data_IF_446504379598
#
_entry.id   IF_446504379598
#
_cell.length_a   1.000
_cell.length_b   1.000
_cell.length_c   1.000
_cell.angle_alpha   90.00
_cell.angle_beta   90.00
_cell.angle_gamma   90.00
#
_symmetry.space_group_name_H-M   'P 1'
#
loop_
_entity.id
_entity.type
_entity.pdbx_description
1 polymer ?
#
# COMPACT_ATOMS: atom_id res chain seq x y z
N UNK A 1 39.66 -40.66 -35.53
CA UNK A 1 39.16 -39.80 -34.78
C UNK A 1 37.78 -39.41 -35.36
N UNK A 2 36.74 -40.07 -34.25
CA UNK A 2 35.43 -40.24 -35.11
C UNK A 2 34.13 -39.16 -34.57
N UNK A 3 33.38 -38.98 -35.46
CA UNK A 3 32.34 -38.28 -34.78
C UNK A 3 31.72 -38.18 -33.89
N UNK A 4 31.77 -38.93 -32.98
CA UNK A 4 31.14 -39.24 -31.66
C UNK A 4 31.96 -38.84 -30.41
N UNK A 5 33.33 -38.73 -30.81
CA UNK A 5 33.94 -37.35 -29.78
C UNK A 5 33.56 -36.03 -29.35
N UNK A 6 33.18 -35.64 -30.46
CA UNK A 6 32.75 -34.04 -30.82
C UNK A 6 31.32 -34.01 -30.08
N UNK A 7 30.57 -34.58 -29.99
CA UNK A 7 29.14 -34.75 -29.90
C UNK A 7 28.72 -34.63 -27.97
N UNK A 8 30.24 -35.65 -27.63
CA UNK A 8 30.07 -35.97 -26.19
C UNK A 8 31.02 -34.83 -25.38
N UNK A 9 31.62 -34.20 -25.95
CA UNK A 9 32.33 -32.89 -25.56
C UNK A 9 31.32 -31.56 -25.91
N UNK A 10 30.56 -31.51 -26.94
CA UNK A 10 29.65 -30.73 -26.57
C UNK A 10 28.49 -30.71 -25.65
N UNK A 11 28.22 -32.35 -25.63
CA UNK A 11 26.98 -32.41 -24.80
C UNK A 11 27.30 -31.80 -23.02
N UNK A 12 28.11 -32.43 -22.88
CA UNK A 12 29.37 -32.43 -21.68
C UNK A 12 29.52 -30.54 -21.00
N UNK A 13 29.69 -29.74 -22.05
CA UNK A 13 29.68 -27.77 -22.54
C UNK A 13 28.37 -27.54 -21.83
N UNK A 14 27.34 -28.39 -22.75
CA UNK A 14 26.19 -28.00 -22.50
C UNK A 14 25.86 -28.09 -20.75
N UNK A 15 25.75 -29.31 -20.62
CA UNK A 15 25.59 -29.58 -18.85
C UNK A 15 26.07 -28.66 -17.94
N UNK A 16 27.66 -28.60 -18.17
CA UNK A 16 27.96 -27.51 -17.59
C UNK A 16 27.51 -26.53 -17.74
N UNK A 17 27.37 -25.65 -18.70
CA UNK A 17 26.74 -24.89 -18.96
C UNK A 17 25.21 -24.12 -18.37
N UNK A 18 24.61 -25.13 -18.34
CA UNK A 18 23.27 -25.40 -17.47
C UNK A 18 23.70 -25.62 -15.93
N UNK A 19 24.28 -26.03 -15.55
CA UNK A 19 25.02 -26.25 -14.33
C UNK A 19 24.78 -24.66 -13.82
N UNK A 20 25.80 -24.01 -14.02
CA UNK A 20 26.39 -22.82 -13.78
C UNK A 20 24.77 -21.52 -14.07
N UNK A 21 24.55 -21.88 -15.07
CA UNK A 21 23.21 -21.07 -15.31
C UNK A 21 22.05 -21.26 -13.93
N UNK A 22 22.04 -22.48 -13.84
CA UNK A 22 21.31 -22.53 -12.50
C UNK A 22 21.93 -22.64 -11.24
N UNK A 23 22.86 -22.16 -10.99
CA UNK A 23 23.77 -22.31 -9.81
C UNK A 23 22.99 -20.24 -9.49
N UNK A 24 23.63 -19.68 -10.72
CA UNK A 24 23.27 -18.52 -10.59
C UNK A 24 22.12 -17.80 -10.62
N UNK A 25 21.27 -18.47 -11.10
CA UNK A 25 19.71 -17.93 -10.72
C UNK A 25 19.78 -18.30 -9.38
N UNK A 26 19.55 -19.67 -8.72
CA UNK A 26 19.42 -20.20 -7.30
C UNK A 26 20.42 -18.85 -6.72
N UNK A 27 21.46 -18.43 -6.88
CA UNK A 27 22.41 -17.09 -6.07
C UNK A 27 21.15 -15.94 -6.83
N UNK A 28 20.92 -15.70 -7.62
CA UNK A 28 19.98 -14.32 -7.86
C UNK A 28 18.72 -14.18 -7.27
N UNK A 29 17.99 -15.44 -7.14
CA UNK A 29 17.05 -15.48 -6.12
C UNK A 29 17.01 -15.74 -4.70
N UNK A 30 18.10 -16.02 -4.35
CA UNK A 30 18.61 -16.28 -2.88
C UNK A 30 18.67 -14.78 -2.57
N UNK A 31 19.61 -14.14 -3.18
CA UNK A 31 20.22 -12.31 -3.07
C UNK A 31 18.71 -11.45 -3.38
N UNK A 32 18.01 -12.14 -4.06
CA UNK A 32 16.91 -11.21 -4.48
C UNK A 32 15.87 -11.72 -3.32
N UNK A 33 15.29 -12.63 -2.64
CA UNK A 33 14.57 -13.32 -1.36
C UNK A 33 15.23 -12.22 -0.20
N UNK A 34 16.57 -12.39 0.12
CA UNK A 34 17.30 -11.94 1.25
C UNK A 34 17.11 -10.12 1.18
N UNK A 35 16.89 -9.59 -0.01
CA UNK A 35 16.82 -8.32 -0.38
C UNK A 35 15.52 -7.90 0.33
N UNK A 36 14.45 -8.54 -0.07
CA UNK A 36 13.19 -8.55 0.24
C UNK A 36 12.84 -8.85 1.32
N UNK A 37 13.23 -9.96 1.90
CA UNK A 37 13.06 -10.15 3.27
C UNK A 37 13.80 -8.82 4.78
N UNK A 38 14.05 -8.11 4.24
CA UNK A 38 14.66 -7.07 4.98
C UNK A 38 14.31 -5.80 4.87
N UNK A 39 13.14 -4.96 5.52
CA UNK A 39 11.91 -3.93 4.70
C UNK A 39 12.88 -2.85 5.69
N UNK A 40 12.24 -1.68 5.27
CA UNK A 40 12.59 -0.64 6.33
C UNK A 40 10.99 -0.70 7.29
N UNK A 41 11.73 -0.12 8.33
CA UNK A 41 11.19 -0.08 9.59
C UNK A 41 10.92 1.45 9.76
N UNK A 42 9.93 1.56 10.62
CA UNK A 42 9.47 3.00 11.35
C UNK A 42 10.97 3.45 11.86
N UNK A 43 11.61 4.93 11.59
CA UNK A 43 12.77 5.19 11.75
C UNK A 43 12.53 6.39 13.13
N UNK A 44 11.78 6.31 13.56
CA UNK A 44 10.80 7.49 14.50
C UNK A 44 10.19 6.99 15.84
N UNK A 45 9.96 5.90 16.22
CA UNK A 45 9.12 5.52 17.49
C UNK A 45 7.96 5.74 17.61
N UNK A 46 7.30 5.72 15.86
CA UNK A 46 6.00 6.20 15.91
C UNK A 46 4.90 4.74 16.41
N UNK A 47 4.50 3.43 16.23
CA UNK A 47 4.11 3.00 17.11
C UNK A 47 4.01 3.38 18.24
N UNK A 48 5.17 3.14 19.43
CA UNK A 48 4.99 3.63 20.90
C UNK A 48 4.18 5.02 20.76
N UNK A 49 4.70 6.16 20.08
CA UNK A 49 3.94 7.12 20.42
C UNK A 49 2.34 7.34 19.66
N UNK A 50 1.92 6.49 19.36
CA UNK A 50 0.76 6.46 18.64
C UNK A 50 -0.05 5.48 20.10
N UNK A 51 0.77 4.78 20.13
CA UNK A 51 0.27 3.93 21.46
C UNK A 51 -0.06 4.75 22.88
N UNK A 52 0.78 5.77 23.05
CA UNK A 52 0.52 6.65 23.75
C UNK A 52 -0.42 7.58 23.59
N UNK A 53 -1.14 7.67 22.41
CA UNK A 53 -2.14 9.01 22.71
C UNK A 53 -3.52 8.64 22.11
N UNK A 54 -4.64 9.49 23.18
CA UNK A 54 -6.02 9.34 23.39
C UNK A 54 -6.69 9.34 21.99
N UNK A 55 -7.68 9.12 21.84
CA UNK A 55 -8.26 8.79 20.35
C UNK A 55 -7.68 7.70 19.27
N UNK A 56 -6.92 6.47 19.59
CA UNK A 56 -6.70 5.72 18.85
C UNK A 56 -5.80 4.23 19.34
N UNK A 57 -6.78 3.24 18.97
CA UNK A 57 -5.96 2.11 19.68
C UNK A 57 -5.13 1.00 18.81
N UNK A 58 -3.73 0.90 19.04
CA UNK A 58 -3.35 0.40 17.86
C UNK A 58 -2.85 -1.26 18.40
N UNK A 59 -3.39 -1.81 17.52
CA UNK A 59 -3.51 -3.67 17.80
C UNK A 59 -2.32 -4.00 17.10
N UNK A 60 -1.95 -5.10 17.43
CA UNK A 60 -0.29 -6.14 16.40
C UNK A 60 -1.10 -7.21 15.95
N UNK A 61 -1.65 -7.43 15.01
CA UNK A 61 -1.66 -8.82 13.94
C UNK A 61 -0.90 -9.82 14.49
N UNK A 62 -1.19 -11.14 14.55
CA UNK A 62 -0.62 -12.34 14.85
C UNK A 62 0.19 -12.22 13.02
N UNK A 63 0.42 -11.84 12.05
CA UNK A 63 0.48 -12.02 11.02
C UNK A 63 1.62 -10.89 11.10
N UNK A 64 1.56 -10.24 12.34
CA UNK A 64 3.00 -9.01 11.89
C UNK A 64 2.65 -7.74 11.65
N UNK A 65 1.14 -7.27 11.14
CA UNK A 65 0.56 -6.59 10.85
C UNK A 65 0.13 -5.32 12.03
N UNK A 66 -0.57 -4.33 11.36
CA UNK A 66 -1.24 -3.16 12.85
C UNK A 66 -2.87 -3.07 12.02
N UNK A 67 -3.80 -2.79 13.33
CA UNK A 67 -4.84 -2.45 13.12
C UNK A 67 -4.81 -0.79 14.15
N UNK A 68 -5.07 -0.01 13.44
CA UNK A 68 -5.77 1.23 14.38
C UNK A 68 -7.13 1.20 14.66
N UNK A 69 -7.73 1.28 15.72
CA UNK A 69 -9.18 2.19 15.67
C UNK A 69 -9.66 2.79 16.33
N UNK A 70 -10.61 3.94 16.24
CA UNK A 70 -11.03 5.07 17.05
C UNK A 70 -11.42 4.50 18.35
N UNK A 71 -10.72 5.31 19.08
CA UNK A 71 -11.30 4.71 20.57
C UNK A 71 -13.03 5.34 21.08
N UNK A 72 -13.22 4.47 21.62
CA UNK A 72 -14.56 4.55 22.22
C UNK A 72 -15.87 4.78 21.29
N UNK A 73 -15.74 4.36 19.78
CA UNK A 73 -16.96 3.90 19.21
C UNK A 73 -16.87 2.82 17.89
N UNK A 74 -17.99 2.26 18.01
CA UNK A 74 -17.71 1.15 16.43
C UNK A 74 -17.62 2.01 15.39
N UNK A 75 -16.86 1.74 14.39
CA UNK A 75 -16.95 2.50 13.00
C UNK A 75 -17.33 1.46 11.96
N UNK A 76 -18.01 2.47 11.38
CA UNK A 76 -18.83 1.11 9.86
C UNK A 76 -17.82 1.10 8.68
N UNK A 77 -16.57 2.45 8.56
CA UNK A 77 -15.80 2.57 7.61
C UNK A 77 -14.54 2.14 7.93
N UNK A 78 -13.94 1.16 6.97
CA UNK A 78 -12.82 0.57 7.41
C UNK A 78 -11.61 1.24 5.91
N UNK A 79 -9.99 0.81 6.02
CA UNK A 79 -9.20 1.12 5.32
C UNK A 79 -8.34 0.46 5.63
N UNK A 80 -8.24 -0.95 4.08
CA UNK A 80 -6.94 -1.46 4.08
C UNK A 80 -6.10 -0.83 3.43
N UNK A 81 -4.59 -0.38 3.89
CA UNK A 81 -3.34 0.01 3.22
C UNK A 81 -2.51 -0.97 3.13
N UNK A 82 -1.66 -0.70 1.95
CA UNK A 82 -0.99 -1.81 1.24
C UNK A 82 0.49 -0.82 1.42
N UNK A 83 1.58 -1.21 2.37
CA UNK A 83 2.66 -1.42 2.19
C UNK A 83 3.44 -0.34 0.99
N UNK A 84 4.30 0.34 1.08
CA UNK A 84 5.61 0.18 -0.32
C UNK A 84 6.20 -1.02 -0.22
N UNK A 85 6.73 -1.20 -1.74
CA UNK A 85 7.61 -2.04 -1.68
C UNK A 85 9.04 -2.23 -0.39
N UNK A 86 9.40 -3.55 -0.01
CA UNK A 86 9.83 -3.66 1.34
C UNK A 86 10.24 -2.40 2.40
N UNK A 87 8.98 -2.09 2.74
CA UNK A 87 8.58 -1.39 3.94
C UNK A 87 7.73 -1.92 4.82
N UNK A 88 8.05 -2.04 6.29
CA UNK A 88 7.12 -2.56 7.18
C UNK A 88 5.94 -1.75 7.26
N UNK A 89 4.85 -2.67 7.97
CA UNK A 89 3.61 -2.33 8.28
C UNK A 89 3.97 -1.10 9.56
N UNK A 90 4.65 -0.99 10.28
CA UNK A 90 5.20 -0.50 11.26
C UNK A 90 5.63 1.09 11.36
N UNK A 91 6.22 1.37 9.32
CA UNK A 91 6.16 2.43 9.50
C UNK A 91 5.27 3.34 8.94
N UNK A 92 3.81 3.06 8.89
CA UNK A 92 2.62 3.63 8.62
C UNK A 92 1.70 3.68 9.68
N UNK A 93 2.57 2.91 11.00
CA UNK A 93 1.28 3.68 12.06
C UNK A 93 1.58 5.54 12.54
N UNK A 94 2.28 5.60 12.31
CA UNK A 94 2.11 7.39 12.34
C UNK A 94 1.46 8.10 11.74
N UNK A 95 2.01 8.13 10.38
CA UNK A 95 1.00 8.58 9.29
C UNK A 95 -0.15 8.52 9.02
N UNK A 96 -0.73 7.54 9.43
CA UNK A 96 -1.89 6.94 9.45
C UNK A 96 -3.18 7.03 10.86
N UNK A 97 -2.39 7.68 11.83
CA UNK A 97 -3.17 7.40 13.14
C UNK A 97 -4.27 8.38 12.93
N UNK A 98 -4.22 9.78 12.21
CA UNK A 98 -4.92 10.49 12.27
C UNK A 98 -6.59 10.17 11.59
N UNK A 99 -6.04 9.09 10.63
CA UNK A 99 -7.35 8.56 10.23
C UNK A 99 -7.67 8.08 11.07
N UNK A 100 -7.70 7.02 12.04
CA UNK A 100 -8.14 6.80 12.86
C UNK A 100 -8.89 7.35 13.70
N UNK A 101 -7.80 8.21 14.62
CA UNK A 101 -8.63 9.24 15.71
C UNK A 101 -9.60 10.46 15.16
N UNK A 102 -9.15 10.76 14.47
CA UNK A 102 -9.88 12.47 13.96
C UNK A 102 -11.45 11.71 12.80
N UNK A 103 -10.99 11.34 11.75
CA UNK A 103 -11.84 10.65 10.66
C UNK A 103 -12.88 9.22 11.07
N UNK A 104 -12.38 9.02 12.26
CA UNK A 104 -13.58 7.63 12.58
C UNK A 104 -12.78 6.33 11.84
N UNK A 105 -11.74 6.02 11.32
CA UNK A 105 -11.65 4.92 10.16
C UNK A 105 -11.24 4.19 11.01
N UNK A 106 -11.35 2.69 11.14
CA UNK A 106 -10.56 1.44 10.71
C UNK A 106 -9.43 1.59 10.49
N UNK A 107 -8.05 1.55 10.40
CA UNK A 107 -6.98 1.05 9.20
C UNK A 107 -6.21 0.12 9.83
N UNK A 108 -6.45 -1.03 8.63
CA UNK A 108 -5.91 -2.28 8.53
C UNK A 108 -4.41 -2.26 7.66
N UNK A 109 -3.67 -2.34 8.54
CA UNK A 109 -1.77 -2.01 7.65
C UNK A 109 -1.36 -3.83 7.69
N UNK A 110 -1.72 -4.63 6.22
CA UNK A 110 -1.34 -5.73 6.42
C UNK A 110 0.52 -6.15 6.12
N UNK A 111 0.64 -6.98 6.54
CA UNK A 111 2.14 -7.67 6.62
C UNK A 111 2.08 -8.47 5.11
N UNK A 112 2.66 -7.88 5.00
CA UNK A 112 2.52 -8.78 2.81
C UNK A 112 4.12 -9.82 3.04
N UNK A 113 3.71 -10.81 1.99
CA UNK A 113 4.82 -12.03 1.72
C UNK A 113 6.05 -10.98 1.09
N UNK A 114 6.95 -11.26 1.66
CA UNK A 114 8.48 -10.53 1.32
C UNK A 114 8.24 -9.05 1.52
N UNK A 115 7.46 -8.40 2.41
CA UNK A 115 7.36 -6.98 2.13
C UNK A 115 6.92 -6.82 0.89
N UNK A 116 6.34 -7.24 -0.09
CA UNK A 116 5.86 -6.99 -1.38
C UNK A 116 4.45 -6.96 -1.31
N UNK A 117 3.85 -6.00 -2.39
CA UNK A 117 2.14 -5.79 -2.37
C UNK A 117 1.81 -7.02 -3.42
N UNK A 118 2.69 -6.43 -4.46
CA UNK A 118 3.20 -7.35 -6.05
C UNK A 118 2.82 -9.61 -5.42
N UNK A 119 3.32 -9.73 -4.76
CA UNK A 119 3.42 -11.20 -3.82
C UNK A 119 2.05 -11.60 -3.52
N UNK A 120 1.72 -10.54 -2.73
CA UNK A 120 0.56 -11.13 -2.13
C UNK A 120 -0.50 -11.15 -3.67
N UNK A 121 -0.71 -10.37 -4.11
CA UNK A 121 -1.79 -10.15 -5.81
C UNK A 121 -1.33 -11.48 -6.03
N UNK A 122 -0.19 -11.58 -6.51
CA UNK A 122 0.02 -13.21 -7.19
C UNK A 122 0.37 -13.89 -6.69
N UNK A 123 0.22 -14.41 -5.38
CA UNK A 123 -0.24 -15.36 -4.65
C UNK A 123 -1.58 -15.84 -4.48
N UNK A 124 -2.52 -14.21 -4.53
CA UNK A 124 -4.06 -14.47 -4.30
C UNK A 124 -4.60 -15.13 -5.88
N UNK A 125 -4.29 -14.17 -7.11
CA UNK A 125 -4.57 -14.59 -8.62
C UNK A 125 -4.35 -16.00 -9.08
N UNK A 126 -3.32 -17.12 -8.35
CA UNK A 126 -3.36 -17.80 -8.34
C UNK A 126 -3.75 -18.92 -7.36
N UNK A 127 -4.57 -18.55 -6.33
CA UNK A 127 -5.61 -19.36 -5.62
C UNK A 127 -4.81 -19.51 -4.56
N UNK A 128 -3.40 -19.39 -4.24
CA UNK A 128 -2.89 -19.90 -3.14
C UNK A 128 -3.40 -19.57 -1.43
N UNK A 129 -3.75 -18.63 -1.64
CA UNK A 129 -4.50 -17.21 -0.75
C UNK A 129 -5.42 -16.66 -1.14
N UNK A 130 -5.95 -16.18 -0.26
CA UNK A 130 -6.58 -14.72 -0.69
C UNK A 130 -6.25 -13.15 -0.64
N UNK A 131 -6.32 -12.49 -1.03
CA UNK A 131 -5.78 -11.05 -1.08
C UNK A 131 -5.69 -10.75 0.37
N UNK A 132 -4.81 -10.23 0.49
CA UNK A 132 -4.99 -8.82 1.88
C UNK A 132 -5.70 -7.90 2.46
N UNK A 133 -6.44 -7.74 1.25
CA UNK A 133 -7.82 -6.74 1.95
C UNK A 133 -8.79 -7.75 2.06
N UNK A 134 -8.90 -8.52 1.03
CA UNK A 134 -10.37 -9.75 1.64
C UNK A 134 -10.07 -10.19 2.98
N UNK A 135 -8.99 -10.42 3.87
CA UNK A 135 -8.50 -11.64 4.93
C UNK A 135 -8.78 -10.38 6.05
N UNK A 136 -8.79 -8.72 5.71
CA UNK A 136 -8.94 -7.77 6.17
C UNK A 136 -10.26 -7.66 6.89
N UNK A 137 -10.92 -8.14 5.57
CA UNK A 137 -12.86 -7.17 5.48
C UNK A 137 -12.84 -8.66 6.43
N UNK A 138 -13.00 -9.90 5.82
CA UNK A 138 -13.55 -11.43 6.43
C UNK A 138 -13.41 -11.21 7.67
N UNK A 139 -12.18 -10.51 9.16
CA UNK A 139 -11.87 -10.22 10.09
C UNK A 139 -12.60 -9.04 11.03
N UNK A 140 -13.22 -8.33 10.08
CA UNK A 140 -13.92 -7.11 10.39
C UNK A 140 -14.89 -6.69 10.42
N UNK A 141 -16.11 -8.13 10.68
CA UNK A 141 -17.34 -7.83 10.22
C UNK A 141 -18.07 -6.65 10.69
N UNK A 142 -18.25 -5.74 12.03
CA UNK A 142 -18.62 -4.51 11.79
C UNK A 142 -18.33 -3.39 11.11
N UNK A 143 -17.66 -3.67 10.08
CA UNK A 143 -17.21 -2.54 8.97
C UNK A 143 -17.91 -3.15 7.70
N UNK A 144 -18.68 -2.10 7.53
CA UNK A 144 -19.38 -2.11 6.30
C UNK A 144 -18.51 -1.44 5.13
N UNK A 145 -18.26 -0.16 5.47
CA UNK A 145 -17.77 0.01 4.01
C UNK A 145 -15.63 0.39 4.33
N UNK A 146 -15.88 -0.30 2.68
CA UNK A 146 -14.12 -0.94 2.65
C UNK A 146 -13.50 0.56 1.66
N UNK A 147 -12.57 1.12 2.40
CA UNK A 147 -11.28 1.53 1.14
C UNK A 147 -10.50 0.67 1.09
N UNK A 148 -9.86 0.66 0.50
CA UNK A 148 -8.72 0.29 -0.28
C UNK A 148 -7.21 1.21 -0.52
N UNK A 149 -6.21 1.22 -0.05
CA UNK A 149 -5.02 1.88 -0.17
C UNK A 149 -3.59 1.82 -0.52
N UNK A 150 -2.57 2.28 0.02
CA UNK A 150 -1.97 1.96 0.09
C UNK A 150 -0.76 2.90 -0.74
N UNK A 151 0.55 2.61 -0.09
CA UNK A 151 1.97 3.38 -0.97
C UNK A 151 2.68 3.11 -1.79
N UNK A 152 3.21 3.96 -3.03
CA UNK A 152 4.35 3.40 -3.78
C UNK A 152 3.44 2.11 -4.39
N UNK A 153 4.10 1.33 -4.46
CA UNK A 153 3.71 -0.59 -4.90
C UNK A 153 2.69 -0.97 -4.44
N UNK A 154 2.16 -0.84 -2.82
CA UNK A 154 1.71 -0.97 -2.89
C UNK A 154 -0.20 -0.03 -2.63
N UNK A 155 0.04 1.02 -3.60
CA UNK A 155 -1.11 1.84 -3.96
C UNK A 155 -1.41 1.52 -5.32
N UNK A 156 -0.62 0.89 -6.23
CA UNK A 156 -0.48 0.32 -7.50
C UNK A 156 -1.29 -1.15 -7.62
N UNK A 157 -1.09 -1.75 -6.33
CA UNK A 157 -1.64 -3.19 -6.39
C UNK A 157 -2.97 -2.56 -5.36
N UNK A 158 -3.11 -2.02 -4.40
CA UNK A 158 -4.54 -1.41 -4.11
C UNK A 158 -5.44 -0.82 -5.03
N UNK A 159 -5.03 -0.06 -6.22
CA UNK A 159 -5.92 0.14 -7.65
C UNK A 159 -6.22 -0.97 -8.33
N UNK A 160 -5.00 -1.72 -8.70
CA UNK A 160 -5.39 -3.54 -9.15
C UNK A 160 -6.69 -4.22 -8.72
N UNK A 161 -6.52 -4.32 -7.06
CA UNK A 161 -7.66 -4.73 -6.38
C UNK A 161 -8.75 -4.17 -6.50
N UNK A 162 -9.29 -2.43 -6.76
CA UNK A 162 -10.12 -1.99 -6.45
C UNK A 162 -11.07 -1.96 -7.90
N UNK A 163 -10.10 -2.25 -8.85
CA UNK A 163 -10.45 -2.42 -9.95
C UNK A 163 -11.17 -4.25 -10.53
N UNK A 164 -11.30 -4.68 -9.68
CA UNK A 164 -11.84 -6.09 -9.67
C UNK A 164 -12.79 -6.17 -8.58
N UNK A 165 -13.02 -5.61 -8.20
CA UNK A 165 -13.58 -5.62 -6.46
C UNK A 165 -15.14 -4.23 -6.41
N UNK A 166 -15.93 -4.60 -7.13
CA UNK A 166 -17.11 -3.39 -7.00
C UNK A 166 -18.04 -3.60 -5.28
N UNK A 167 -17.86 -4.01 -4.66
CA UNK A 167 -17.64 -3.96 -3.06
C UNK A 167 -16.64 -2.78 -2.67
N UNK A 168 -15.88 -1.94 -3.28
CA UNK A 168 -15.07 -1.20 -2.84
C UNK A 168 -15.02 0.21 -2.80
N UNK A 169 -15.11 0.95 -1.72
CA UNK A 169 -16.17 2.36 -1.83
C UNK A 169 -14.95 3.16 -2.02
N UNK A 170 -13.64 2.73 -2.17
CA UNK A 170 -12.87 4.38 -2.35
C UNK A 170 -11.22 3.47 -2.41
N UNK A 171 -10.20 4.26 -2.85
CA UNK A 171 -9.26 3.89 -2.95
C UNK A 171 -8.45 5.28 -3.06
N UNK A 172 -7.14 4.90 -2.41
CA UNK A 172 -5.77 6.04 -1.32
C UNK A 172 -5.01 5.47 -1.80
N UNK A 173 -4.25 6.62 -2.70
CA UNK A 173 -3.24 6.55 -3.36
C UNK A 173 -2.55 7.60 -2.80
N UNK A 174 -0.90 7.45 -2.15
CA UNK A 174 -0.43 7.71 -1.75
C UNK A 174 1.01 7.63 -2.07
N UNK A 175 1.78 8.90 -3.24
CA UNK A 175 2.99 8.61 -3.65
C UNK A 175 2.93 7.27 -4.53
N UNK A 176 1.72 7.35 -5.08
CA UNK A 176 1.49 5.87 -6.17
C UNK A 176 0.65 6.46 -7.31
N UNK A 177 0.64 5.22 -8.36
CA UNK A 177 -0.45 5.73 -9.42
C UNK A 177 -1.05 4.46 -9.78
N UNK A 178 -2.16 4.70 -10.39
CA UNK A 178 -3.35 3.45 -10.83
C UNK A 178 -3.18 3.03 -12.18
N UNK A 179 -2.04 1.85 -12.16
CA UNK A 179 -2.33 1.30 -14.00
C UNK A 179 -3.23 0.81 -14.55
N UNK A 180 -4.67 0.71 -13.87
CA UNK A 180 -6.00 0.21 -14.11
C UNK A 180 -6.53 1.28 -14.62
N UNK A 181 -7.42 0.75 -16.09
CA UNK A 181 -8.60 2.37 -15.97
C UNK A 181 -9.79 1.98 -15.34
N UNK A 182 -10.01 3.19 -14.32
CA UNK A 182 -11.06 2.80 -13.00
C UNK A 182 -12.21 4.03 -13.64
N UNK A 183 -11.74 4.89 -14.67
CA UNK A 183 -12.53 6.25 -14.75
C UNK A 183 -13.76 6.05 -14.64
N UNK A 184 -14.29 4.77 -14.91
CA UNK A 184 -16.16 4.54 -15.25
C UNK A 184 -16.91 4.32 -14.10
N UNK A 185 -15.62 4.24 -12.98
CA UNK A 185 -16.32 3.73 -11.70
C UNK A 185 -16.66 5.12 -10.74
N UNK A 186 -17.92 5.84 -11.55
CA UNK A 186 -18.61 6.91 -10.46
C UNK A 186 -18.89 6.50 -9.22
N UNK A 187 -19.06 5.13 -8.91
CA UNK A 187 -18.95 4.74 -7.30
C UNK A 187 -17.72 4.78 -6.78
N UNK A 188 -16.89 4.60 -6.82
CA UNK A 188 -15.56 5.05 -6.08
C UNK A 188 -14.84 6.28 -6.10
N UNK A 189 -14.79 6.06 -4.61
CA UNK A 189 -14.41 7.96 -4.15
C UNK A 189 -12.82 7.15 -3.87
N UNK A 190 -12.52 8.36 -4.40
CA UNK A 190 -10.83 8.70 -5.32
C UNK A 190 -10.07 9.56 -4.42
N UNK A 191 -8.86 9.09 -3.45
CA UNK A 191 -7.79 9.98 -3.30
C UNK A 191 -6.68 9.81 -3.51
N UNK A 192 -5.84 10.77 -4.38
CA UNK A 192 -4.48 10.66 -4.87
C UNK A 192 -3.98 11.64 -4.38
N UNK A 193 -2.48 11.20 -3.50
CA UNK A 193 -1.51 12.58 -2.89
C UNK A 193 -0.25 12.27 -3.71
N UNK A 194 0.57 13.25 -3.87
CA UNK A 194 1.83 13.25 -4.00
C UNK A 194 2.79 13.61 -3.84
N UNK A 195 4.16 13.82 -3.29
CA UNK A 195 4.53 14.72 -2.71
C UNK A 195 5.66 15.20 -3.74
N UNK A 196 5.52 16.55 -3.41
CA UNK A 196 6.38 17.76 -4.70
C UNK A 196 7.76 17.08 -4.58
N UNK A 197 8.53 16.93 -3.74
CA UNK A 197 10.30 16.40 -3.43
C UNK A 197 10.22 15.21 -3.70
N UNK A 198 8.91 14.09 -3.92
CA UNK A 198 9.51 12.82 -4.48
C UNK A 198 10.23 12.45 -5.54
N UNK A 199 11.24 12.11 -5.48
CA UNK A 199 12.27 11.55 -6.57
C UNK A 199 12.13 10.14 -6.47
N UNK A 200 11.55 9.10 -6.10
CA UNK A 200 10.99 7.96 -6.57
C UNK A 200 9.84 8.08 -7.72
N UNK A 201 8.70 8.55 -7.57
CA UNK A 201 7.81 8.47 -8.01
C UNK A 201 8.24 8.78 -9.54
N UNK A 202 7.68 7.83 -10.37
CA UNK A 202 7.78 8.46 -11.81
C UNK A 202 6.69 9.37 -12.40
N UNK A 203 6.85 10.53 -11.94
CA UNK A 203 6.30 11.90 -12.34
C UNK A 203 5.51 11.77 -13.61
N UNK A 204 6.14 11.51 -14.78
CA UNK A 204 5.52 11.42 -16.00
C UNK A 204 4.49 9.87 -16.22
N UNK A 205 4.38 9.41 -15.50
CA UNK A 205 3.70 7.76 -15.35
C UNK A 205 2.51 8.37 -14.56
N UNK A 206 2.89 9.08 -13.40
CA UNK A 206 1.99 9.59 -12.60
C UNK A 206 1.15 10.31 -12.98
N UNK A 207 1.21 11.71 -14.28
CA UNK A 207 0.27 12.13 -14.34
C UNK A 207 -0.59 11.74 -15.79
N UNK A 208 0.05 10.35 -16.43
CA UNK A 208 -0.62 9.78 -17.45
C UNK A 208 -1.43 9.02 -17.20
N UNK A 209 -1.16 8.00 -15.62
CA UNK A 209 -2.45 7.53 -14.61
C UNK A 209 -3.71 8.54 -14.34
N UNK A 210 -3.42 9.94 -14.18
CA UNK A 210 -4.52 10.44 -13.88
C UNK A 210 -5.78 10.42 -14.73
N UNK A 211 -5.81 10.24 -15.95
CA UNK A 211 -6.86 9.67 -17.18
C UNK A 211 -7.89 8.34 -16.32
N UNK A 212 -6.67 7.59 -15.76
CA UNK A 212 -7.13 6.23 -15.26
C UNK A 212 -8.75 6.30 -13.97
N UNK A 213 -8.36 7.67 -14.28
CA UNK A 213 -9.32 7.85 -12.39
C UNK A 213 -10.47 8.28 -12.36
N UNK A 214 -11.69 8.26 -11.70
CA UNK A 214 -12.74 8.95 -12.16
C UNK A 214 -12.50 10.72 -11.95
N UNK A 215 -13.59 11.24 -12.61
CA UNK A 215 -13.56 12.51 -13.34
C UNK A 215 -13.51 13.35 -11.52
N UNK A 216 -14.51 12.58 -10.58
CA UNK A 216 -14.52 13.07 -9.31
C UNK A 216 -13.37 12.84 -8.55
N UNK A 217 -12.18 12.26 -8.65
CA UNK A 217 -11.10 12.06 -7.67
C UNK A 217 -10.34 13.38 -7.37
N UNK A 218 -9.78 13.03 -6.36
CA UNK A 218 -9.35 14.28 -5.58
C UNK A 218 -8.02 14.12 -5.63
N UNK A 219 -7.34 14.73 -6.06
CA UNK A 219 -6.01 15.07 -6.55
C UNK A 219 -4.91 16.38 -5.59
N UNK A 220 -3.73 15.87 -5.18
CA UNK A 220 -3.39 16.45 -3.97
C UNK A 220 -2.18 16.84 -4.09
N UNK A 221 -1.22 17.71 -4.36
CA UNK A 221 0.58 17.20 -4.14
C UNK A 221 0.51 18.42 -3.12
N UNK A 222 1.92 17.42 -2.04
CA UNK A 222 2.31 18.15 -0.88
C UNK A 222 3.60 18.74 -1.07
N UNK A 223 3.46 19.92 -0.56
CA UNK A 223 4.86 20.79 -1.01
C UNK A 223 5.65 20.34 -0.21
N UNK A 224 7.20 20.13 -0.62
CA UNK A 224 8.35 19.77 0.09
C UNK A 224 7.93 18.02 0.11
N UNK A 225 7.10 17.64 0.57
CA UNK A 225 6.95 16.04 0.59
C UNK A 225 7.75 15.19 -0.41
N UNK A 226 8.74 14.13 0.84
CA UNK A 226 9.07 12.92 -0.24
C UNK A 226 8.51 11.70 -0.33
N UNK A 227 9.10 11.10 -1.08
CA UNK A 227 8.77 9.52 -1.25
C UNK A 227 8.60 8.44 0.38
N UNK A 228 9.76 8.99 1.16
CA UNK A 228 9.52 8.18 3.04
C UNK A 228 8.56 8.59 3.60
N UNK A 229 8.43 10.22 3.58
CA UNK A 229 7.12 10.78 4.01
C UNK A 229 5.86 10.64 4.19
N UNK A 230 5.49 9.48 3.38
CA UNK A 230 3.97 8.59 3.41
C UNK A 230 4.29 8.17 4.53
N UNK A 231 5.13 7.47 4.93
CA UNK A 231 5.54 6.65 6.57
C UNK A 231 6.28 7.28 7.10
N UNK A 232 6.90 6.78 7.95
CA UNK A 232 8.11 6.91 8.94
C UNK A 232 9.28 6.32 8.99
N UNK A 233 9.75 6.03 7.68
CA UNK A 233 11.32 5.34 7.57
C UNK A 233 11.75 6.36 6.48
N UNK A 234 13.25 5.82 6.34
CA UNK A 234 14.38 6.76 5.51
C UNK A 234 15.02 5.67 4.56
N UNK A 235 15.25 6.29 4.12
CA UNK A 235 16.90 5.66 2.63
C UNK A 235 16.35 5.09 1.35
N UNK A 236 15.08 5.63 1.64
CA UNK A 236 14.38 5.33 -0.16
C UNK A 236 14.23 6.38 -0.80
N UNK A 237 14.33 7.71 -0.46
CA UNK A 237 14.11 8.78 -0.90
C UNK A 237 15.51 9.76 -0.29
N UNK A 238 16.01 10.61 -1.30
CA UNK A 238 16.53 11.80 -0.62
C UNK A 238 16.02 13.00 0.28
N UNK A 239 16.63 13.53 1.08
CA UNK A 239 15.74 14.27 2.04
C UNK A 239 15.58 15.62 1.73
N UNK A 240 13.74 15.86 1.79
CA UNK A 240 13.40 17.22 1.08
C UNK A 240 13.61 18.49 2.04
N UNK A 241 14.14 18.54 3.18
CA UNK A 241 14.40 19.42 4.11
C UNK A 241 12.79 19.85 4.56
N UNK A 242 12.17 18.85 4.54
CA UNK A 242 10.71 19.23 5.36
C UNK A 242 10.77 17.88 6.32
N UNK A 243 10.57 18.30 7.51
CA UNK A 243 10.52 17.10 8.54
C UNK A 243 9.39 16.30 8.69
N UNK A 244 9.15 15.04 9.18
CA UNK A 244 8.21 14.05 9.20
C UNK A 244 6.78 14.04 9.96
N UNK A 245 7.10 15.40 10.60
CA UNK A 245 5.65 16.31 11.66
C UNK A 245 5.15 16.82 10.46
N UNK A 246 6.00 17.98 9.80
CA UNK A 246 5.18 19.19 9.26
C UNK A 246 4.59 18.21 7.43
N UNK A 247 5.46 16.77 7.11
CA UNK A 247 4.86 15.90 6.15
C UNK A 247 3.19 15.77 6.47
N UNK A 248 3.57 14.96 7.48
CA UNK A 248 2.29 14.34 8.43
C UNK A 248 0.91 15.00 8.68
N UNK A 249 1.12 16.17 8.90
CA UNK A 249 0.63 17.42 9.09
C UNK A 249 -0.15 18.04 8.01
N UNK A 250 0.47 17.94 6.46
CA UNK A 250 0.02 18.45 5.64
C UNK A 250 -0.68 17.30 5.25
N UNK A 251 -0.66 16.29 4.85
CA UNK A 251 -1.11 15.02 4.89
C UNK A 251 -2.10 14.76 5.27
N UNK A 252 -2.24 14.50 6.40
CA UNK A 252 -3.48 14.76 7.41
C UNK A 252 -4.83 15.76 6.95
N UNK A 253 -4.11 17.13 6.76
CA UNK A 253 -4.95 18.54 6.43
C UNK A 253 -5.93 18.17 4.91
N UNK A 254 -5.33 17.26 4.06
CA UNK A 254 -5.86 16.78 3.25
C UNK A 254 -6.81 15.19 2.98
N UNK A 255 -6.43 14.17 3.67
CA UNK A 255 -6.65 12.93 4.23
C UNK A 255 -8.10 12.66 5.15
N UNK A 256 -7.47 13.61 6.01
CA UNK A 256 -9.01 13.34 7.31
C UNK A 256 -10.07 14.13 7.35
N UNK A 257 -10.11 14.90 6.31
CA UNK A 257 -11.59 16.24 5.94
C UNK A 257 -11.88 15.19 4.58
N UNK A 258 -11.10 14.53 3.69
CA UNK A 258 -12.12 13.41 2.45
C UNK A 258 -12.73 12.46 3.35
N UNK A 259 -11.71 12.00 4.04
CA UNK A 259 -12.62 10.94 5.03
C UNK A 259 -13.61 10.74 5.40
N UNK A 260 -13.95 12.27 6.23
CA UNK A 260 -15.06 13.04 7.28
C UNK A 260 -15.91 13.45 6.03
N UNK A 261 -16.26 13.40 4.89
CA UNK A 261 -17.34 13.53 3.98
C UNK A 261 -17.34 13.07 3.40
N UNK A 262 -16.51 11.52 2.78
CA UNK A 262 -17.27 10.56 2.12
C UNK A 262 -17.61 9.73 3.56
N UNK A 263 -17.19 9.26 4.50
CA UNK A 263 -18.34 8.68 5.94
C UNK A 263 -19.62 9.49 5.80
N UNK A 264 -19.63 10.72 5.60
CA UNK A 264 -21.06 11.47 5.68
C UNK A 264 -21.62 11.05 4.60
N UNK A 265 -20.99 11.26 3.61
CA UNK A 265 -22.15 11.08 2.50
C UNK A 265 -22.51 9.45 2.01
N UNK A 266 -21.88 8.31 3.27
CA UNK A 266 -22.63 7.05 2.61
C UNK A 266 -23.51 7.35 3.69
N UNK A 267 -23.09 7.58 4.73
CA UNK A 267 -24.20 7.55 6.23
C UNK A 267 -25.78 8.47 5.90
N UNK A 268 -25.46 9.59 4.82
CA UNK A 268 -26.77 10.29 4.50
C UNK A 268 -27.14 9.01 3.60
N UNK A 269 -27.02 8.47 2.55
CA UNK A 269 -27.74 7.59 1.26
C UNK A 269 -27.97 6.73 2.28
N UNK A 270 -27.56 5.83 3.38
CA UNK A 270 -28.08 5.10 3.95
C UNK A 270 -29.09 5.26 4.66
N UNK A 271 -29.27 6.83 5.48
CA UNK A 271 -30.62 6.93 5.60
C UNK A 271 -31.77 7.34 5.25
N UNK A 272 -31.41 8.01 3.86
CA UNK A 272 -32.26 7.86 2.85
C UNK A 272 -32.72 9.49 2.67
N UNK A 273 -31.66 10.74 3.34
CA UNK A 273 -31.93 11.40 4.06
C UNK A 273 -31.30 12.82 2.67
N UNK A 274 -30.72 11.97 1.87
CA UNK A 274 -29.95 12.74 0.46
C UNK A 274 -31.01 13.12 -0.06
N UNK A 275 -31.36 14.28 -0.26
CA UNK A 275 -31.95 15.50 -1.19
C UNK A 275 -31.37 15.27 -2.30
#
# INVERSE_FOLDING_TARGET
>A
MTASDGSLVARRRRERVAVWVVGLLVVAATVGVGWAATPYHDARGSVAAVEAQSGVTVDRTDAGGYVLRPTGADTDTGLVFYPGARVHPDAYVGSLAALASEAGVTVVIPKLPLNLAVVDYGLASTGLRSHAAERAIATHESVDDWYVGGHSLGGAMACQYAAGNEDVSGLVLYGSYCDVDVSDRADLAVLSVVGESDTVLNRAAYEDSLANLPTSARVAVLPGVNHTQFGTYVGQDAPSGTTFETAHDRLNAVAVPWFQNETETVRLARTGIAG
#
